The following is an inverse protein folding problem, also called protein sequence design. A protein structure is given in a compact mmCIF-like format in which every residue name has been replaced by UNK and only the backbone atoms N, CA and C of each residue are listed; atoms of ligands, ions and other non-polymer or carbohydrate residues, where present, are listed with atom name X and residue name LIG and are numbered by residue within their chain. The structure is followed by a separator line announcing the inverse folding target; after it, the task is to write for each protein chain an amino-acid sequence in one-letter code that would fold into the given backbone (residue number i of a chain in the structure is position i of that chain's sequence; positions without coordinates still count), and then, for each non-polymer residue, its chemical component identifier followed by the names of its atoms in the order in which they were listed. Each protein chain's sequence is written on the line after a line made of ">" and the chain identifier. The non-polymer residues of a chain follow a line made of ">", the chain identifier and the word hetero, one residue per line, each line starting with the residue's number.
data_IF_865159040719
#
_entry.id   IF_865159040719
#
_cell.length_a   1.000
_cell.length_b   1.000
_cell.length_c   1.000
_cell.angle_alpha   90.00
_cell.angle_beta   90.00
_cell.angle_gamma   90.00
#
_symmetry.space_group_name_H-M   'P 1'
#
loop_
_entity.id
_entity.type
_entity.pdbx_description
1 polymer ?
#
# COMPACT_ATOMS: atom_id res chain seq x y z
N UNK A 1 38.52 -5.51 -19.53
CA UNK A 1 38.38 -3.57 -18.68
C UNK A 1 38.10 -2.36 -19.39
N UNK A 2 38.49 -2.18 -20.54
CA UNK A 2 37.79 -1.07 -21.45
C UNK A 2 36.31 -1.10 -21.33
N UNK A 3 35.79 -2.20 -21.75
CA UNK A 3 34.00 -2.85 -21.82
C UNK A 3 33.17 -2.31 -20.33
N UNK A 4 33.95 -2.65 -19.41
CA UNK A 4 33.48 -1.71 -18.05
C UNK A 4 33.17 -0.52 -17.58
N UNK A 5 34.15 0.09 -18.50
CA UNK A 5 34.57 1.23 -18.36
C UNK A 5 33.46 1.70 -18.98
N UNK A 6 32.82 1.40 -20.50
CA UNK A 6 32.42 2.36 -21.28
C UNK A 6 31.03 1.74 -20.97
N UNK A 7 30.86 0.48 -20.02
CA UNK A 7 29.12 0.33 -19.68
C UNK A 7 29.00 1.17 -18.57
N UNK A 8 29.54 1.22 -17.68
CA UNK A 8 30.15 2.24 -16.79
C UNK A 8 29.56 3.77 -17.06
N UNK A 9 30.25 4.27 -17.98
CA UNK A 9 30.10 5.60 -18.50
C UNK A 9 29.17 5.81 -19.10
N UNK A 10 27.99 4.48 -19.70
CA UNK A 10 26.50 4.57 -20.08
C UNK A 10 25.51 4.86 -18.78
N UNK A 11 25.77 3.70 -17.96
CA UNK A 11 24.52 3.98 -16.96
C UNK A 11 25.09 5.30 -16.08
N UNK A 12 25.86 6.00 -15.88
CA UNK A 12 26.23 6.94 -15.55
C UNK A 12 26.05 8.32 -16.62
N UNK A 13 25.92 8.07 -17.86
CA UNK A 13 25.19 8.99 -18.87
C UNK A 13 23.32 9.14 -18.37
N UNK A 14 23.42 8.12 -18.44
CA UNK A 14 22.00 7.41 -18.24
C UNK A 14 21.04 7.95 -16.42
N UNK A 15 22.00 7.98 -15.71
CA UNK A 15 21.80 8.52 -14.65
C UNK A 15 21.57 9.63 -14.33
N UNK A 16 22.59 10.65 -15.17
CA UNK A 16 22.41 12.07 -15.43
C UNK A 16 21.18 12.49 -16.28
N UNK A 17 20.79 12.10 -17.11
CA UNK A 17 20.04 12.01 -18.31
C UNK A 17 18.61 11.86 -16.95
N UNK A 18 18.21 10.78 -16.39
CA UNK A 18 17.19 10.46 -15.52
C UNK A 18 17.05 11.52 -14.24
N UNK A 19 18.35 11.89 -13.94
CA UNK A 19 18.10 13.02 -12.85
C UNK A 19 17.69 14.12 -13.34
N UNK A 20 17.83 14.72 -14.86
CA UNK A 20 17.60 16.30 -15.49
C UNK A 20 15.96 15.65 -16.03
N UNK A 21 15.46 14.78 -16.25
CA UNK A 21 14.23 14.60 -16.75
C UNK A 21 13.77 14.63 -15.19
N UNK A 22 13.83 14.14 -13.91
CA UNK A 22 13.08 13.95 -12.16
C UNK A 22 13.63 15.63 -12.21
N UNK A 23 14.24 16.72 -12.29
CA UNK A 23 14.51 17.61 -11.75
C UNK A 23 13.17 18.85 -12.31
N UNK A 24 13.31 18.46 -13.75
CA UNK A 24 12.38 19.61 -14.91
C UNK A 24 10.93 18.83 -14.10
N UNK A 25 10.90 17.82 -14.15
CA UNK A 25 9.22 17.21 -13.79
C UNK A 25 8.94 17.67 -12.43
N UNK A 26 10.14 17.87 -11.12
CA UNK A 26 9.80 18.49 -9.89
C UNK A 26 9.89 19.78 -10.39
N UNK A 27 10.51 20.84 -10.87
CA UNK A 27 10.21 22.31 -11.78
C UNK A 27 8.57 22.34 -11.95
N UNK A 28 8.49 21.43 -12.65
CA UNK A 28 7.24 21.65 -13.64
C UNK A 28 5.81 21.50 -12.67
N UNK A 29 6.31 20.12 -11.95
CA UNK A 29 5.39 20.17 -10.78
C UNK A 29 5.25 21.43 -10.03
N UNK A 30 6.58 21.76 -9.25
CA UNK A 30 6.33 22.93 -8.47
C UNK A 30 5.66 24.15 -9.19
N UNK A 31 5.80 24.70 -10.44
CA UNK A 31 5.04 25.65 -11.04
C UNK A 31 3.87 25.21 -11.14
N UNK A 32 3.49 24.11 -11.10
CA UNK A 32 1.72 23.99 -11.56
C UNK A 32 1.16 23.72 -10.29
N UNK A 33 1.57 24.11 -9.31
CA UNK A 33 1.21 24.21 -8.02
C UNK A 33 1.02 25.48 -7.30
N UNK A 34 1.69 26.58 -8.24
CA UNK A 34 1.87 27.78 -7.56
C UNK A 34 0.57 28.72 -8.86
N UNK A 35 -0.47 28.21 -8.94
CA UNK A 35 -0.79 29.27 -10.14
C UNK A 35 -2.59 28.05 -10.17
N UNK A 36 -3.56 28.75 -9.73
CA UNK A 36 -4.86 28.03 -9.97
C UNK A 36 -5.56 26.81 -9.23
N UNK A 37 -6.76 26.81 -9.08
CA UNK A 37 -7.65 25.65 -8.62
C UNK A 37 -8.34 24.92 -9.37
N UNK A 38 -7.99 24.65 -10.80
CA UNK A 38 -7.97 23.58 -11.44
C UNK A 38 -6.74 22.93 -11.57
N UNK A 39 -5.62 23.47 -11.30
CA UNK A 39 -4.31 22.45 -11.19
C UNK A 39 -4.79 21.51 -10.02
N UNK A 40 -4.78 21.87 -8.41
CA UNK A 40 -4.93 21.20 -7.41
C UNK A 40 -6.19 20.39 -7.85
N UNK A 41 -7.20 20.27 -8.67
CA UNK A 41 -7.93 19.41 -9.44
C UNK A 41 -6.90 18.20 -10.32
N UNK A 42 -6.11 18.87 -11.09
CA UNK A 42 -5.27 17.56 -12.33
C UNK A 42 -4.24 16.82 -10.90
N UNK A 43 -3.76 17.96 -9.71
CA UNK A 43 -2.49 17.11 -9.11
C UNK A 43 -3.18 16.31 -8.03
N UNK A 44 -4.33 16.49 -7.43
CA UNK A 44 -5.46 15.71 -6.72
C UNK A 44 -5.70 14.46 -7.51
N UNK A 45 -5.95 14.51 -8.79
CA UNK A 45 -6.23 13.52 -10.04
C UNK A 45 -4.88 12.59 -10.31
N UNK A 46 -3.82 12.69 -10.38
CA UNK A 46 -2.83 12.34 -10.41
C UNK A 46 -2.09 11.56 -9.13
N UNK A 47 -2.31 12.30 -8.24
CA UNK A 47 -2.10 11.82 -6.30
C UNK A 47 -2.74 10.26 -6.50
N UNK A 48 -4.82 10.67 -6.68
CA UNK A 48 -5.19 9.54 -6.41
C UNK A 48 -5.03 8.32 -7.39
N UNK A 49 -4.10 8.71 -8.67
CA UNK A 49 -4.01 7.17 -9.81
C UNK A 49 -3.07 6.67 -9.06
N UNK A 50 -2.00 7.55 -8.33
CA UNK A 50 -0.47 6.86 -8.05
C UNK A 50 -1.02 5.83 -7.14
N UNK A 51 -2.04 6.23 -5.98
CA UNK A 51 -2.27 5.90 -4.86
C UNK A 51 -3.24 4.88 -5.10
N UNK A 52 -4.25 4.47 -6.22
CA UNK A 52 -4.39 3.50 -6.64
C UNK A 52 -3.36 2.72 -7.32
N UNK A 53 -2.82 2.65 -8.08
CA UNK A 53 -1.95 2.02 -8.38
C UNK A 53 -1.09 1.28 -7.68
N UNK A 54 -0.51 1.96 -6.57
CA UNK A 54 0.28 1.32 -5.22
C UNK A 54 -0.63 0.08 -4.37
N UNK A 55 -1.84 0.87 -4.38
CA UNK A 55 -3.07 -0.30 -3.51
C UNK A 55 -3.08 -1.53 -4.33
N UNK A 56 -3.14 -1.46 -5.64
CA UNK A 56 -3.28 -2.12 -6.09
C UNK A 56 -2.39 -3.10 -6.23
N UNK A 57 -1.71 -2.81 -6.65
CA UNK A 57 0.09 -3.57 -5.82
C UNK A 57 0.37 -4.42 -5.08
N UNK A 58 0.08 -3.90 -3.68
CA UNK A 58 -0.43 -4.40 -2.74
C UNK A 58 -0.91 -5.36 -2.61
N UNK A 59 -2.25 -5.23 -2.98
CA UNK A 59 -3.02 -6.54 -3.14
C UNK A 59 -2.92 -7.20 -3.92
N UNK A 60 -2.29 -7.62 -5.29
CA UNK A 60 -1.44 -8.36 -6.04
C UNK A 60 -0.62 -9.24 -5.68
N UNK A 61 0.43 -8.44 -4.43
CA UNK A 61 1.56 -9.20 -3.93
C UNK A 61 0.95 -9.88 -2.20
N UNK A 62 -0.22 -9.48 -1.48
CA UNK A 62 -0.61 -10.00 -0.76
C UNK A 62 -1.13 -11.27 -0.81
N UNK A 63 -1.70 -11.08 -2.12
CA UNK A 63 -3.12 -12.14 -2.64
C UNK A 63 -1.99 -13.35 -3.16
N UNK A 64 -0.77 -13.02 -3.75
CA UNK A 64 0.16 -14.29 -4.61
C UNK A 64 0.79 -14.61 -3.47
N UNK A 65 1.15 -13.79 -2.38
CA UNK A 65 1.76 -14.43 -0.79
C UNK A 65 0.79 -15.71 -0.36
N UNK A 66 -0.80 -15.12 0.13
CA UNK A 66 -1.55 -16.23 0.53
C UNK A 66 -1.98 -16.96 -0.37
N UNK A 67 -2.21 -16.89 -1.75
CA UNK A 67 -2.31 -18.13 -2.82
C UNK A 67 -1.32 -19.13 -2.42
N UNK A 68 -0.05 -18.66 -2.80
CA UNK A 68 1.06 -19.73 -2.20
C UNK A 68 1.08 -20.32 -1.15
N UNK A 69 0.41 -19.73 -0.40
CA UNK A 69 0.23 -20.33 1.14
C UNK A 69 -1.35 -21.27 1.27
N UNK A 70 -1.80 -21.99 -0.15
CA UNK A 70 -3.11 -22.51 0.11
C UNK A 70 -4.40 -21.79 0.02
N UNK A 71 -4.14 -20.36 0.02
CA UNK A 71 -5.43 -19.74 0.10
C UNK A 71 -5.75 -19.61 -1.23
N UNK A 72 -7.65 -19.36 -1.70
CA UNK A 72 -8.09 -19.14 -2.89
C UNK A 72 -8.77 -17.66 -2.43
N UNK A 73 -8.82 -16.70 -3.59
CA UNK A 73 -9.13 -15.73 -4.19
C UNK A 73 -10.97 -16.16 -4.11
N UNK A 74 -11.81 -15.73 -3.19
CA UNK A 74 -13.22 -15.64 -3.22
C UNK A 74 -13.83 -14.43 -3.98
N UNK A 75 -13.75 -13.36 -3.86
CA UNK A 75 -14.00 -12.15 -4.26
C UNK A 75 -13.06 -11.30 -5.15
N UNK A 76 -13.58 -10.68 -6.15
CA UNK A 76 -12.57 -9.38 -6.72
C UNK A 76 -11.75 -8.23 -5.92
N UNK A 77 -10.92 -8.02 -5.90
CA UNK A 77 -9.76 -7.22 -5.13
C UNK A 77 -10.66 -5.97 -5.39
N UNK A 78 -11.32 -5.04 -4.26
CA UNK A 78 -11.97 -3.90 -4.50
C UNK A 78 -12.08 -2.50 -3.58
N UNK A 79 -11.49 -1.65 -4.14
CA UNK A 79 -11.07 -0.25 -3.99
C UNK A 79 -12.68 0.26 -2.75
N UNK A 80 -12.25 0.69 -1.29
CA UNK A 80 -13.31 0.58 -0.34
C UNK A 80 -12.55 2.21 0.06
N UNK A 81 -13.45 3.33 -0.94
CA UNK A 81 -13.03 4.95 -0.68
C UNK A 81 -14.26 4.81 0.95
N UNK A 82 -13.37 4.72 1.89
CA UNK A 82 -13.96 4.90 3.21
C UNK A 82 -13.55 6.55 3.65
N UNK A 83 -14.03 7.77 3.13
CA UNK A 83 -13.04 8.86 3.79
C UNK A 83 -11.38 9.09 3.39
N UNK A 84 -11.08 8.49 2.64
CA UNK A 84 -9.56 8.21 2.32
C UNK A 84 -9.00 7.04 2.73
N UNK A 85 -9.63 6.30 3.74
CA UNK A 85 -9.34 5.55 5.03
C UNK A 85 -8.72 3.96 4.53
N UNK A 86 -8.82 2.68 3.78
CA UNK A 86 -8.48 2.02 2.69
C UNK A 86 -8.07 1.52 1.25
N UNK A 87 -7.26 0.69 1.12
CA UNK A 87 -6.47 0.64 -0.63
C UNK A 87 -7.81 0.17 -1.14
N UNK A 88 -7.83 -1.30 -0.24
CA UNK A 88 -8.42 -2.59 -0.81
C UNK A 88 -8.86 -3.76 0.39
N UNK A 89 -9.74 -4.05 -0.34
CA UNK A 89 -10.32 -5.17 0.06
C UNK A 89 -10.64 -6.63 -0.56
N UNK A 90 -9.81 -7.71 0.03
CA UNK A 90 -10.12 -8.94 -0.82
C UNK A 90 -10.66 -10.34 0.52
N UNK A 91 -11.62 -10.98 -0.23
CA UNK A 91 -11.66 -12.04 0.45
C UNK A 91 -11.34 -13.19 0.54
N UNK A 92 -11.15 -14.14 0.71
CA UNK A 92 -9.77 -15.42 0.70
C UNK A 92 -10.42 -16.26 1.37
N UNK A 93 -10.56 -18.11 0.80
CA UNK A 93 -10.95 -19.04 1.43
C UNK A 93 -9.49 -19.87 1.80
N UNK A 94 -9.25 -20.39 2.77
CA UNK A 94 -8.69 -21.92 2.92
C UNK A 94 -9.67 -23.25 3.18
N UNK A 95 -8.61 -24.19 2.94
CA UNK A 95 -9.76 -25.23 3.69
C UNK A 95 -9.68 -25.64 5.27
N UNK A 96 -8.56 -25.29 5.48
CA UNK A 96 -8.57 -25.63 7.41
C UNK A 96 -8.74 -24.15 7.63
N UNK A 97 -8.94 -22.84 7.19
CA UNK A 97 -8.46 -21.90 8.11
C UNK A 97 -9.89 -20.81 8.21
N UNK A 98 -10.87 -21.74 6.70
CA UNK A 98 -12.34 -20.88 6.65
C UNK A 98 -11.78 -20.05 5.45
N UNK A 99 -12.72 -18.71 5.98
CA UNK A 99 -12.97 -17.44 4.79
C UNK A 99 -12.16 -16.53 6.07
N UNK A 100 -11.49 -15.48 5.06
CA UNK A 100 -10.70 -14.23 5.80
C UNK A 100 -10.69 -13.07 4.81
N UNK A 101 -10.85 -11.24 5.35
CA UNK A 101 -10.69 -10.58 4.41
C UNK A 101 -9.39 -9.90 4.58
N UNK A 102 -8.53 -10.10 3.36
CA UNK A 102 -7.37 -8.90 3.74
C UNK A 102 -7.97 -7.42 3.54
N UNK A 103 -7.43 -6.81 4.14
CA UNK A 103 -7.71 -4.71 4.11
C UNK A 103 -6.62 -4.80 4.82
N UNK A 104 -6.41 -3.91 3.21
CA UNK A 104 -5.00 -3.12 2.57
C UNK A 104 -4.15 -2.00 2.48
N UNK A 105 -3.93 -0.99 3.04
CA UNK A 105 -2.98 -0.08 3.14
C UNK A 105 -1.92 0.16 2.65
N UNK A 106 -1.67 0.86 1.35
CA UNK A 106 -0.48 1.00 0.73
C UNK A 106 0.38 2.46 1.22
N UNK A 107 1.77 2.53 1.34
CA UNK A 107 2.41 3.80 1.27
C UNK A 107 3.80 3.65 0.77
N UNK A 108 3.99 4.76 -0.06
CA UNK A 108 5.44 5.03 -0.47
C UNK A 108 6.37 4.84 0.78
N UNK A 109 5.92 5.18 2.01
CA UNK A 109 6.75 5.10 2.81
C UNK A 109 6.41 4.89 3.53
N UNK A 110 6.54 4.10 4.77
CA UNK A 110 5.63 4.39 6.13
C UNK A 110 7.03 4.07 7.05
N UNK A 111 6.74 5.07 8.48
CA UNK A 111 6.96 5.09 9.73
C UNK A 111 6.17 4.73 10.68
N UNK A 112 6.38 4.57 11.83
CA UNK A 112 5.83 3.73 12.81
C UNK A 112 4.48 4.38 13.20
N UNK A 113 4.13 5.90 13.11
CA UNK A 113 2.82 6.87 13.17
C UNK A 113 1.98 6.18 12.35
N UNK A 114 2.29 6.03 11.06
CA UNK A 114 1.15 5.26 10.23
C UNK A 114 0.67 3.88 10.58
N UNK A 115 1.65 3.33 11.39
CA UNK A 115 1.00 1.64 12.01
C UNK A 115 0.30 2.27 13.30
N UNK A 116 0.24 3.09 13.74
CA UNK A 116 -0.67 3.49 14.99
C UNK A 116 -1.95 4.29 14.47
N UNK A 117 -1.54 5.37 13.73
CA UNK A 117 -2.86 5.79 13.26
C UNK A 117 -3.93 4.93 12.48
N UNK A 118 -3.05 3.81 11.31
CA UNK A 118 -4.02 2.65 10.88
C UNK A 118 -4.80 1.75 12.15
N UNK A 119 -3.85 1.37 12.69
CA UNK A 119 -4.16 0.53 13.98
C UNK A 119 -5.23 1.28 14.73
N UNK A 120 -5.46 2.38 15.11
CA UNK A 120 -6.41 3.51 15.81
C UNK A 120 -7.51 3.67 14.75
N UNK A 121 -7.33 3.79 13.48
CA UNK A 121 -8.87 3.72 12.44
C UNK A 121 -9.61 2.44 12.70
N UNK A 122 -8.87 1.56 13.04
CA UNK A 122 -9.68 0.55 13.11
C UNK A 122 -10.62 0.03 14.12
N UNK A 123 -9.61 0.47 15.45
CA UNK A 123 -10.77 1.28 16.53
C UNK A 123 -12.12 1.73 16.82
N UNK A 124 -12.26 2.08 15.38
CA UNK A 124 -13.30 3.55 15.77
C UNK A 124 -14.63 2.64 14.67
N UNK A 125 -15.56 2.92 15.38
CA UNK A 125 -17.00 2.20 15.18
C UNK A 125 -17.29 2.60 13.69
N UNK A 126 -17.18 3.96 13.82
CA UNK A 126 -17.39 4.48 12.19
C UNK A 126 -16.93 3.78 11.06
N UNK A 127 -15.66 3.70 11.22
CA UNK A 127 -15.18 2.65 10.18
C UNK A 127 -15.31 0.74 9.89
N UNK A 128 -15.80 0.30 11.56
CA UNK A 128 -16.58 -1.01 11.26
C UNK A 128 -17.58 -0.98 10.73
N UNK A 129 -18.33 0.24 11.25
CA UNK A 129 -19.45 -0.03 10.21
C UNK A 129 -19.52 0.23 8.91
N UNK A 130 -18.53 0.98 8.13
CA UNK A 130 -18.77 1.47 6.73
C UNK A 130 -17.93 -0.04 6.02
N UNK A 131 -16.55 -0.65 6.46
CA UNK A 131 -16.13 -2.03 6.68
C UNK A 131 -17.75 -3.15 5.93
N UNK A 132 -18.79 -2.91 6.91
CA UNK A 132 -19.75 -3.51 6.96
C UNK A 132 -20.54 -3.26 6.07
N UNK A 133 -20.72 -2.39 5.98
CA UNK A 133 -21.56 -1.73 4.68
C UNK A 133 -21.22 -2.23 3.07
N UNK A 134 -19.89 -2.18 3.14
CA UNK A 134 -19.39 -2.67 2.10
C UNK A 134 -19.14 -4.16 2.08
N UNK A 135 -20.16 -4.92 2.93
CA UNK A 135 -20.11 -6.22 2.89
C UNK A 135 -18.98 -6.87 3.35
N UNK A 136 -17.91 -6.44 4.06
CA UNK A 136 -16.88 -6.74 4.73
C UNK A 136 -17.57 -7.17 6.18
N UNK A 137 -17.06 -8.71 6.25
CA UNK A 137 -17.51 -9.05 7.96
C UNK A 137 -16.97 -10.22 7.88
N UNK A 138 -16.60 -10.94 9.43
CA UNK A 138 -15.77 -12.08 9.95
C UNK A 138 -14.61 -11.68 10.16
N UNK A 139 -13.61 -12.68 9.91
CA UNK A 139 -12.25 -12.18 10.07
C UNK A 139 -11.46 -11.55 9.28
N UNK A 140 -10.87 -10.54 9.60
CA UNK A 140 -10.16 -9.74 8.51
C UNK A 140 -8.87 -9.23 9.07
N UNK A 141 -8.13 -9.66 8.25
CA UNK A 141 -6.15 -9.45 8.08
C UNK A 141 -6.10 -7.88 7.53
N UNK A 142 -5.50 -7.14 8.86
CA UNK A 142 -5.04 -5.82 8.48
C UNK A 142 -3.72 -5.59 8.10
N UNK A 143 -3.17 -5.18 7.27
CA UNK A 143 -2.08 -5.33 6.62
C UNK A 143 -1.62 -3.76 6.20
N UNK A 144 -0.79 -3.12 6.27
CA UNK A 144 0.05 -2.03 5.83
C UNK A 144 1.32 -2.59 4.88
N UNK A 145 1.50 -2.15 3.30
CA UNK A 145 2.23 -2.51 2.75
C UNK A 145 3.25 -1.33 2.38
N UNK A 146 4.19 -1.64 2.00
CA UNK A 146 5.48 -0.29 2.08
C UNK A 146 6.73 -0.34 0.84
N UNK A 147 6.67 0.81 0.37
CA UNK A 147 7.46 0.61 -0.80
C UNK A 147 9.32 1.20 0.05
N UNK A 148 8.83 1.88 0.78
CA UNK A 148 10.51 2.08 1.44
C UNK A 148 9.80 1.66 3.14
N UNK A 149 10.80 1.35 4.08
CA UNK A 149 10.07 0.92 5.78
C UNK A 149 10.98 2.05 6.48
N UNK A 150 10.57 2.80 7.03
CA UNK A 150 11.82 3.05 8.48
C UNK A 150 11.79 1.58 9.16
N UNK A 151 13.28 1.18 9.93
CA UNK A 151 13.55 0.15 10.37
C UNK A 151 13.00 -0.08 11.96
N UNK A 152 11.91 1.05 12.53
CA UNK A 152 11.39 0.65 13.77
C UNK A 152 9.60 0.39 13.31
N UNK A 153 9.12 0.35 11.73
CA UNK A 153 8.03 -0.32 11.99
C UNK A 153 7.54 -1.19 12.00
N UNK A 154 8.53 -2.70 12.07
CA UNK A 154 8.11 -4.03 12.39
C UNK A 154 7.49 -4.25 13.65
N UNK A 155 8.34 -3.76 14.34
CA UNK A 155 8.28 -3.79 16.40
C UNK A 155 6.82 -3.05 16.15
N UNK A 156 6.69 -2.02 15.77
CA UNK A 156 5.28 -1.41 16.20
C UNK A 156 3.73 -2.14 15.43
N UNK A 157 4.18 -2.93 14.36
CA UNK A 157 3.61 -3.64 13.58
C UNK A 157 3.21 -4.90 14.32
N UNK A 158 4.23 -5.69 15.25
CA UNK A 158 4.29 -6.18 15.71
C UNK A 158 3.17 -6.71 17.08
N UNK A 159 3.98 -5.10 17.71
CA UNK A 159 2.89 -4.62 18.85
C UNK A 159 1.44 -4.59 18.75
N UNK A 160 1.06 -4.14 17.58
CA UNK A 160 0.10 -3.87 17.56
C UNK A 160 -1.23 -4.57 16.60
N UNK A 161 -0.08 -5.98 16.12
CA UNK A 161 -0.97 -6.78 15.42
C UNK A 161 -1.55 -6.37 13.73
N UNK A 162 -0.52 -5.72 13.26
CA UNK A 162 -1.11 -5.04 12.41
C UNK A 162 -0.02 -5.81 11.12
N UNK A 163 -0.43 -6.44 9.99
CA UNK A 163 0.48 -7.35 8.82
C UNK A 163 1.63 -6.19 8.34
N UNK A 164 2.97 -6.65 8.18
CA UNK A 164 3.47 -5.88 7.47
C UNK A 164 3.92 -6.51 6.43
N UNK A 165 4.21 -5.85 5.00
CA UNK A 165 4.62 -6.55 3.77
C UNK A 165 5.22 -5.54 2.84
N UNK A 166 5.87 -5.78 1.90
CA UNK A 166 6.87 -4.96 0.89
C UNK A 166 7.01 -5.85 -0.04
N UNK A 167 7.16 -5.01 -1.46
CA UNK A 167 8.40 -5.95 -2.45
C UNK A 167 8.91 -7.14 -1.93
N UNK A 168 9.52 -7.55 -1.32
CA UNK A 168 10.58 -9.24 -0.93
C UNK A 168 9.72 -9.72 0.21
N UNK A 169 8.03 -9.51 0.52
CA UNK A 169 7.39 -10.45 1.47
C UNK A 169 6.72 -9.56 2.60
N UNK A 170 6.24 -10.42 3.34
CA UNK A 170 5.61 -10.77 4.58
C UNK A 170 6.83 -10.50 5.77
N UNK A 171 6.92 -9.20 6.28
CA UNK A 171 8.02 -8.92 7.06
C UNK A 171 7.33 -9.44 8.63
N UNK A 172 5.93 -9.02 9.01
CA UNK A 172 5.15 -9.26 10.04
C UNK A 172 3.75 -9.80 9.56
N UNK A 173 3.31 -10.79 10.48
CA UNK A 173 2.44 -11.71 9.89
C UNK A 173 1.34 -10.75 10.98
N UNK A 174 -0.15 -10.40 10.49
CA UNK A 174 -1.37 -9.85 11.02
C UNK A 174 -1.92 -10.55 12.23
N UNK A 175 -2.26 -9.70 13.25
CA UNK A 175 -3.64 -10.14 14.20
C UNK A 175 -4.91 -10.15 13.45
N UNK A 176 -5.72 -11.09 13.57
CA UNK A 176 -6.71 -10.61 12.58
C UNK A 176 -7.86 -10.04 13.83
N UNK A 177 -8.63 -9.72 13.24
CA UNK A 177 -9.74 -9.12 13.94
C UNK A 177 -11.04 -9.83 13.20
N UNK A 178 -11.95 -9.36 15.34
CA UNK A 178 -13.37 -10.26 14.14
C UNK A 178 -14.10 -9.19 13.74
N UNK A 179 -14.42 -8.82 12.56
CA UNK A 179 -16.07 -8.07 12.42
C UNK A 179 -17.49 -8.72 12.39
N UNK A 180 -18.01 -8.82 13.25
CA UNK A 180 -18.99 -9.14 13.89
C UNK A 180 -20.36 -8.03 12.91
#
# INVERSE_FOLDING_TARGET
>A
MAASIEEFRQAEQAFAELYQVVERLREAVEQLVRESPEHDRAFNELVLLLSTEAGAEAAQRLIALHTAAGWRVITRPRFVALNGEFDVVVQLEHPDHGTRWLLVEAKGRLHPRDVVEFAGRLQRDKILQALRKHGVSGTVAPYLFGRAIDSRVDAVAESLGIGLADLLGEAVAPRPIELV
#
